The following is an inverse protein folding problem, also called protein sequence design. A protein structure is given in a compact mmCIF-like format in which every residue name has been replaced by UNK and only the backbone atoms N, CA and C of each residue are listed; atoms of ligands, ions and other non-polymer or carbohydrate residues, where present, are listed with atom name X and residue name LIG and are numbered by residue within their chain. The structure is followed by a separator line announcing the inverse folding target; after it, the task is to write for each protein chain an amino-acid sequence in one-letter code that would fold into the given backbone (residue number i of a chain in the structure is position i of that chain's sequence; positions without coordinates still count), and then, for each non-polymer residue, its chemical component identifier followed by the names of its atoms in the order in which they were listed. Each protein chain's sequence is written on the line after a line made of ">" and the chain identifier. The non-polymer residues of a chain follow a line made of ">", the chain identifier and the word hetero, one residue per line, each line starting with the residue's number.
data_IF_600983434049
#
_entry.id   IF_600983434049
#
_cell.length_a   1.000
_cell.length_b   1.000
_cell.length_c   1.000
_cell.angle_alpha   90.00
_cell.angle_beta   90.00
_cell.angle_gamma   90.00
#
_symmetry.space_group_name_H-M   'P 1'
#
loop_
_entity.id
_entity.type
_entity.pdbx_description
1 polymer ?
#
# COMPACT_ATOMS: atom_id res chain seq x y z
N UNK A 1 17.90 7.32 -49.94
CA UNK A 1 18.16 8.10 -48.73
C UNK A 1 17.08 8.15 -47.58
N UNK A 2 15.77 8.11 -47.97
CA UNK A 2 15.06 8.74 -46.36
C UNK A 2 14.73 7.97 -45.77
N UNK A 3 14.98 6.05 -45.76
CA UNK A 3 15.39 4.99 -44.28
C UNK A 3 16.33 5.23 -43.66
N UNK A 4 17.74 5.80 -44.04
CA UNK A 4 18.75 6.39 -43.17
C UNK A 4 18.39 7.44 -42.59
N UNK A 5 17.46 8.42 -42.61
CA UNK A 5 17.20 9.77 -41.85
C UNK A 5 16.00 9.11 -40.88
N UNK A 6 15.44 8.35 -40.96
CA UNK A 6 14.16 8.13 -40.60
C UNK A 6 14.50 7.21 -39.38
N UNK A 7 15.44 6.14 -39.12
CA UNK A 7 16.38 5.44 -38.71
C UNK A 7 16.91 6.03 -37.53
N UNK A 8 17.92 7.20 -37.73
CA UNK A 8 18.45 8.04 -36.76
C UNK A 8 17.77 8.75 -36.37
N UNK A 9 16.38 9.51 -36.45
CA UNK A 9 15.79 10.55 -35.63
C UNK A 9 14.91 9.46 -35.00
N UNK A 10 14.48 8.34 -35.02
CA UNK A 10 14.02 7.19 -33.87
C UNK A 10 14.95 6.69 -33.12
N UNK A 11 16.36 6.82 -33.31
CA UNK A 11 17.34 6.19 -32.16
C UNK A 11 17.81 7.78 -31.28
N UNK A 12 17.72 9.09 -32.61
CA UNK A 12 17.92 10.07 -31.20
C UNK A 12 16.56 10.30 -30.21
N UNK A 13 15.74 10.71 -31.02
CA UNK A 13 14.64 11.11 -30.28
C UNK A 13 14.30 9.45 -28.90
N UNK A 14 14.63 8.33 -29.21
CA UNK A 14 14.47 7.37 -28.32
C UNK A 14 15.53 7.33 -26.91
N UNK A 15 16.68 7.92 -27.46
CA UNK A 15 17.55 8.41 -26.33
C UNK A 15 17.71 9.52 -25.56
N UNK A 16 16.98 10.38 -26.39
CA UNK A 16 16.32 11.74 -25.19
C UNK A 16 14.98 11.23 -24.62
N UNK A 17 14.69 10.50 -24.93
CA UNK A 17 13.53 10.03 -24.46
C UNK A 17 13.82 9.03 -23.07
N UNK A 18 15.13 8.66 -23.16
CA UNK A 18 15.71 7.64 -22.20
C UNK A 18 16.06 8.46 -21.09
N UNK A 19 17.23 9.75 -21.34
CA UNK A 19 17.35 10.44 -20.48
C UNK A 19 16.71 11.44 -19.79
N UNK A 20 15.37 11.59 -20.27
CA UNK A 20 14.45 12.48 -19.40
C UNK A 20 13.69 11.08 -18.74
N UNK A 21 13.61 10.14 -18.90
CA UNK A 21 13.05 9.11 -17.56
C UNK A 21 13.21 9.41 -16.20
N UNK A 22 12.29 9.71 -15.26
CA UNK A 22 11.95 10.04 -13.97
C UNK A 22 13.62 8.82 -13.48
N UNK A 23 14.15 9.17 -12.56
CA UNK A 23 14.98 7.83 -11.77
C UNK A 23 14.21 6.91 -11.17
N UNK A 24 14.74 5.84 -11.43
CA UNK A 24 14.06 4.65 -11.05
C UNK A 24 12.98 4.76 -9.19
N UNK A 25 13.29 4.87 -8.66
CA UNK A 25 12.95 5.92 -7.18
C UNK A 25 12.06 6.52 -7.62
N UNK A 26 11.80 7.27 -7.77
CA UNK A 26 10.75 8.72 -8.72
C UNK A 26 9.60 7.90 -9.18
N UNK A 27 10.06 6.76 -9.92
CA UNK A 27 9.02 6.04 -10.82
C UNK A 27 8.18 4.93 -9.58
N UNK A 28 8.95 4.75 -8.69
CA UNK A 28 8.74 3.44 -7.77
C UNK A 28 7.64 4.44 -6.69
N UNK A 29 8.02 5.83 -6.53
CA UNK A 29 7.08 6.22 -5.66
C UNK A 29 5.65 6.89 -6.55
N UNK A 30 5.33 6.56 -7.59
CA UNK A 30 4.12 6.87 -7.90
C UNK A 30 3.20 5.72 -7.58
N UNK A 31 3.70 4.39 -7.22
CA UNK A 31 2.88 2.96 -6.84
C UNK A 31 2.23 3.31 -5.27
N UNK A 32 1.43 3.95 -4.53
CA UNK A 32 0.63 3.90 -3.97
C UNK A 32 1.46 3.10 -2.87
N UNK A 33 1.61 1.31 -2.94
CA UNK A 33 1.82 0.56 -2.68
C UNK A 33 3.37 0.67 -1.77
N UNK A 34 3.92 1.00 -2.73
CA UNK A 34 5.63 1.32 -2.45
C UNK A 34 6.16 2.23 -1.84
N UNK A 35 5.39 3.33 -2.17
CA UNK A 35 5.85 4.81 -1.17
C UNK A 35 5.47 4.06 0.53
N UNK A 36 4.07 3.64 0.59
CA UNK A 36 3.13 3.84 1.92
C UNK A 36 3.94 2.51 2.67
N UNK A 37 4.49 0.99 1.65
CA UNK A 37 5.17 0.06 2.90
C UNK A 37 6.59 0.61 2.87
N UNK A 38 7.02 1.40 2.39
CA UNK A 38 8.52 1.93 2.51
C UNK A 38 8.01 2.69 4.04
N UNK A 39 7.12 3.78 3.92
CA UNK A 39 6.82 4.48 5.11
C UNK A 39 6.32 3.19 6.16
N UNK A 40 6.03 2.32 6.31
CA UNK A 40 5.78 1.37 7.29
C UNK A 40 7.43 0.17 7.61
N UNK A 41 8.36 0.88 6.66
CA UNK A 41 9.44 0.10 7.20
C UNK A 41 10.24 1.82 7.88
N UNK A 42 10.17 2.39 7.55
CA UNK A 42 10.22 3.82 8.56
C UNK A 42 10.22 4.03 9.82
N UNK A 43 8.38 3.12 9.80
CA UNK A 43 8.05 3.63 11.52
C UNK A 43 8.09 2.01 12.39
N UNK A 44 8.26 0.93 11.75
CA UNK A 44 8.55 -0.09 11.83
C UNK A 44 9.84 -0.60 13.32
N UNK A 45 10.61 0.44 13.95
CA UNK A 45 10.87 0.77 15.10
C UNK A 45 9.61 1.24 16.17
N UNK A 46 8.29 1.62 15.77
CA UNK A 46 7.25 2.07 16.17
C UNK A 46 6.17 1.33 16.32
N UNK A 47 5.66 0.92 15.32
CA UNK A 47 4.85 -0.57 14.98
C UNK A 47 4.90 -1.30 14.92
N UNK A 48 6.15 -2.22 14.76
CA UNK A 48 6.66 -3.28 14.68
C UNK A 48 6.89 -3.60 12.88
N UNK A 49 7.40 -4.73 12.74
CA UNK A 49 7.43 -4.90 11.17
C UNK A 49 6.14 -5.52 10.60
N UNK A 50 4.66 -5.37 11.08
CA UNK A 50 4.11 -6.53 10.50
C UNK A 50 2.99 -5.56 9.80
N UNK A 51 2.36 -5.67 9.04
CA UNK A 51 1.29 -4.77 8.28
C UNK A 51 0.09 -5.72 7.75
N UNK A 52 -0.98 -5.41 8.05
CA UNK A 52 -2.53 -5.78 7.79
C UNK A 52 -2.49 -5.13 6.15
N UNK A 53 -2.44 -5.99 5.26
CA UNK A 53 -2.66 -5.50 3.38
C UNK A 53 -3.66 -5.85 3.25
N UNK A 54 -4.36 -5.16 2.59
CA UNK A 54 -5.94 -5.07 1.70
C UNK A 54 -5.92 -4.38 0.89
N UNK A 55 -6.11 -5.32 -0.53
CA UNK A 55 -6.02 -4.92 -1.85
C UNK A 55 -4.95 -4.49 -2.91
N UNK A 56 -3.38 -5.03 -1.85
CA UNK A 56 -2.39 -5.29 -2.97
C UNK A 56 -1.78 -6.04 -3.20
N UNK A 57 -2.32 -6.97 -3.93
CA UNK A 57 -1.46 -8.13 -4.44
C UNK A 57 -0.12 -8.42 -4.45
N UNK A 58 0.57 -7.39 -4.93
CA UNK A 58 1.84 -7.26 -5.72
C UNK A 58 2.73 -6.55 -4.49
N UNK A 59 1.95 -6.13 -2.88
CA UNK A 59 2.63 -5.53 -1.80
C UNK A 59 4.18 -6.20 -1.19
N UNK A 60 3.80 -7.65 -1.51
CA UNK A 60 4.87 -8.61 -1.11
C UNK A 60 6.23 -8.25 -1.82
N UNK A 61 6.35 -8.07 -2.46
CA UNK A 61 7.99 -7.68 -3.43
C UNK A 61 8.89 -6.62 -2.69
N UNK A 62 7.64 -4.84 -2.25
CA UNK A 62 8.01 -4.26 -1.60
C UNK A 62 8.14 -4.10 -0.28
N UNK A 63 8.24 -5.04 0.51
CA UNK A 63 8.19 -4.99 2.19
C UNK A 63 9.09 -5.94 2.43
N UNK A 64 10.01 -5.36 3.35
CA UNK A 64 10.74 -6.60 4.04
C UNK A 64 10.16 -7.16 5.23
N UNK A 65 8.98 -6.39 5.79
CA UNK A 65 8.63 -6.87 7.06
C UNK A 65 7.87 -8.05 6.75
N UNK A 66 6.77 -8.41 7.33
CA UNK A 66 5.89 -9.56 7.63
C UNK A 66 4.29 -9.16 6.78
N UNK A 67 3.54 -9.03 5.48
CA UNK A 67 2.24 -9.31 5.22
C UNK A 67 1.17 -9.97 5.77
N UNK A 68 0.21 -9.81 6.00
CA UNK A 68 -0.92 -10.47 6.68
C UNK A 68 -2.00 -9.75 6.46
N UNK A 69 -3.12 -10.48 5.47
CA UNK A 69 -4.21 -9.51 5.09
C UNK A 69 -4.94 -10.90 3.97
N UNK A 70 -5.38 -10.05 2.71
CA UNK A 70 -6.54 -10.70 1.75
C UNK A 70 -5.58 -11.32 1.07
N UNK A 71 -4.76 -11.36 0.34
CA UNK A 71 -3.27 -12.73 -0.21
C UNK A 71 -2.75 -13.00 0.34
N UNK A 72 -2.54 -12.59 1.77
CA UNK A 72 -1.14 -12.86 2.59
C UNK A 72 -1.60 -13.85 4.06
N UNK A 73 -1.51 -14.88 3.99
CA UNK A 73 -1.66 -15.82 5.56
C UNK A 73 -2.71 -16.01 5.46
N UNK A 74 -3.32 -17.81 6.60
CA UNK A 74 -4.21 -18.23 6.89
C UNK A 74 -5.16 -17.05 7.63
N UNK A 75 -5.95 -16.88 6.83
CA UNK A 75 -7.68 -16.53 7.68
C UNK A 75 -7.90 -15.09 8.20
N UNK A 76 -7.26 -14.26 7.47
CA UNK A 76 -7.21 -13.19 8.19
C UNK A 76 -8.52 -12.51 7.19
N UNK A 77 -8.89 -12.30 5.87
CA UNK A 77 -9.78 -12.27 5.01
C UNK A 77 -10.91 -11.89 5.35
N UNK A 78 -11.56 -13.55 5.69
CA UNK A 78 -13.24 -13.28 6.82
C UNK A 78 -12.95 -12.72 7.63
N UNK A 79 -11.86 -12.82 9.25
CA UNK A 79 -12.15 -11.83 9.96
C UNK A 79 -11.81 -10.56 9.61
N UNK A 80 -11.22 -9.79 8.79
CA UNK A 80 -11.03 -8.13 8.74
C UNK A 80 -11.95 -7.65 7.38
N UNK A 81 -12.98 -8.33 6.80
CA UNK A 81 -13.57 -8.22 5.93
C UNK A 81 -15.34 -8.80 5.68
N UNK A 82 -15.96 -7.57 5.53
CA UNK A 82 -17.57 -8.00 5.86
C UNK A 82 -18.23 -8.04 4.39
N UNK A 83 -18.19 -8.96 4.22
CA UNK A 83 -18.67 -9.73 2.50
C UNK A 83 -20.10 -10.29 2.50
N UNK A 84 -21.12 -10.01 3.23
CA UNK A 84 -22.29 -9.81 3.53
C UNK A 84 -22.96 -9.85 2.73
N UNK A 85 -22.73 -8.49 2.42
CA UNK A 85 -23.81 -7.70 0.85
C UNK A 85 -22.42 -7.21 -0.01
N UNK A 86 -21.11 -6.44 -0.20
CA UNK A 86 -20.53 -6.08 -0.63
C UNK A 86 -19.39 -6.26 -0.13
N UNK A 87 -18.26 -6.81 -0.32
CA UNK A 87 -16.22 -6.72 0.54
C UNK A 87 -16.16 -5.38 0.78
N UNK A 88 -16.07 -5.34 2.35
CA UNK A 88 -15.88 -3.87 2.68
C UNK A 88 -14.93 -3.91 4.07
N UNK A 89 -14.30 -3.32 4.06
CA UNK A 89 -13.29 -3.19 5.45
C UNK A 89 -14.48 -3.06 6.78
N UNK A 90 -14.27 -4.27 8.18
CA UNK A 90 -15.26 -3.72 9.14
C UNK A 90 -14.82 -2.75 9.57
N UNK A 91 -15.49 -2.05 10.83
CA UNK A 91 -15.50 -0.83 11.56
C UNK A 91 -14.05 -1.11 11.86
N UNK A 92 -13.51 0.26 12.04
CA UNK A 92 -12.34 0.64 12.81
C UNK A 92 -11.97 -0.16 14.24
N UNK A 93 -12.99 0.17 15.09
CA UNK A 93 -12.83 -0.74 16.49
C UNK A 93 -12.36 -2.04 15.96
N UNK A 94 -13.19 -3.11 15.40
CA UNK A 94 -13.04 -4.18 15.09
C UNK A 94 -11.83 -4.60 14.48
N UNK A 95 -11.27 -3.97 13.63
CA UNK A 95 -10.42 -4.07 12.68
C UNK A 95 -9.02 -3.77 13.58
N UNK A 96 -9.31 -2.89 15.01
CA UNK A 96 -8.53 -2.58 15.39
C UNK A 96 -8.03 -4.04 16.44
N UNK A 97 -9.14 -4.52 17.12
CA UNK A 97 -8.98 -5.83 17.99
C UNK A 97 -8.34 -7.08 17.04
N UNK A 98 -8.97 -7.23 15.91
CA UNK A 98 -8.37 -8.20 15.22
C UNK A 98 -6.65 -7.87 14.73
N UNK A 99 -6.31 -6.76 14.42
CA UNK A 99 -4.97 -6.02 14.62
C UNK A 99 -4.25 -6.52 15.60
N UNK A 100 -4.76 -6.47 16.94
CA UNK A 100 -3.76 -6.41 18.35
C UNK A 100 -4.35 -8.74 18.61
N UNK A 101 -5.21 -9.09 18.38
CA UNK A 101 -4.95 -10.41 17.92
C UNK A 101 -3.80 -11.10 16.82
N UNK A 102 -3.95 -10.69 15.60
CA UNK A 102 -2.93 -10.72 14.70
C UNK A 102 -1.47 -10.27 15.43
N UNK A 103 -1.03 -9.60 16.12
CA UNK A 103 -0.05 -8.75 16.75
C UNK A 103 0.53 -7.84 15.72
N UNK A 104 -0.10 -7.36 15.26
CA UNK A 104 -0.18 -5.92 13.83
C UNK A 104 -0.96 -4.74 14.59
N UNK A 105 0.09 -3.38 14.01
CA UNK A 105 -0.20 -2.49 14.45
C UNK A 105 0.29 -1.39 13.53
N UNK A 106 0.19 -1.91 11.93
CA UNK A 106 -0.05 -1.33 10.99
C UNK A 106 -1.31 -1.47 9.97
N UNK A 107 -1.96 -1.04 9.28
CA UNK A 107 -3.01 -1.22 8.07
C UNK A 107 -3.45 -0.68 7.07
N UNK A 108 -2.66 -1.35 5.60
CA UNK A 108 -2.79 -0.76 4.67
C UNK A 108 -3.71 -0.80 3.38
N UNK A 109 -4.42 -0.25 3.38
CA UNK A 109 -5.36 -0.40 2.81
C UNK A 109 -5.69 0.22 1.35
N UNK A 110 -6.07 -0.42 0.24
CA UNK A 110 -6.48 0.35 -0.82
C UNK A 110 -7.94 0.61 -1.27
N UNK A 111 -8.50 2.29 -0.96
CA UNK A 111 -9.57 2.37 -0.52
C UNK A 111 -10.73 2.16 -2.07
N UNK A 112 -9.88 2.14 -3.24
CA UNK A 112 -10.80 1.34 -4.22
C UNK A 112 -11.42 -0.03 -4.51
N UNK A 113 -10.67 -0.93 -3.56
CA UNK A 113 -10.47 -2.32 -3.87
C UNK A 113 -11.39 -3.05 -2.83
N UNK A 114 -11.32 -2.33 -1.54
CA UNK A 114 -11.90 -2.33 0.00
C UNK A 114 -12.34 -1.08 0.66
N UNK A 115 -14.15 -0.84 0.02
CA UNK A 115 -14.67 0.51 0.51
C UNK A 115 -14.35 0.44 1.97
N UNK A 116 -14.10 1.63 2.51
CA UNK A 116 -14.34 1.85 3.86
C UNK A 116 -14.44 3.37 4.66
N UNK A 117 -15.00 3.45 5.73
CA UNK A 117 -15.26 4.85 6.21
C UNK A 117 -13.90 5.40 6.46
N UNK A 118 -13.82 6.38 5.84
CA UNK A 118 -11.99 6.93 6.62
C UNK A 118 -11.79 7.91 7.52
N UNK A 119 -13.38 8.64 7.24
CA UNK A 119 -13.55 9.56 8.90
C UNK A 119 -13.26 9.14 9.99
N UNK A 120 -14.58 7.99 9.86
CA UNK A 120 -14.11 6.77 11.09
C UNK A 120 -12.81 6.28 11.39
N UNK A 121 -12.40 5.78 10.74
CA UNK A 121 -10.96 5.25 10.58
C UNK A 121 -9.68 5.98 11.50
N UNK A 122 -9.99 7.80 10.64
CA UNK A 122 -9.37 8.26 11.40
C UNK A 122 -9.65 9.19 11.84
N UNK A 123 -10.91 8.42 12.83
CA UNK A 123 -10.79 9.07 14.72
C UNK A 123 -10.55 8.15 15.32
N UNK A 124 -10.36 7.09 14.88
CA UNK A 124 -10.18 5.59 16.13
C UNK A 124 -8.29 5.36 15.79
N UNK A 125 -8.06 5.15 14.78
CA UNK A 125 -6.54 5.28 14.16
C UNK A 125 -5.84 6.14 13.40
N UNK A 126 -4.41 6.26 13.68
CA UNK A 126 -3.50 7.48 13.45
C UNK A 126 -3.55 7.24 11.94
N UNK A 127 -3.73 8.38 10.99
CA UNK A 127 -3.33 8.31 9.48
C UNK A 127 -1.83 8.45 9.68
N UNK A 128 -1.37 7.43 9.02
CA UNK A 128 0.41 7.66 9.07
C UNK A 128 0.74 7.99 7.87
N UNK A 129 0.01 7.65 6.40
CA UNK A 129 0.41 8.14 5.06
C UNK A 129 -1.07 7.92 4.26
N UNK A 130 -0.93 8.63 2.89
CA UNK A 130 -2.19 8.67 2.09
C UNK A 130 -1.28 8.61 0.73
N UNK A 131 -1.29 7.84 -0.16
CA UNK A 131 -0.78 8.03 -1.41
C UNK A 131 -2.01 7.42 -2.31
N UNK A 132 -2.55 8.04 -3.81
CA UNK A 132 -3.45 7.84 -4.58
C UNK A 132 -4.90 7.65 -3.63
N UNK A 133 -5.04 6.12 -3.97
CA UNK A 133 -6.12 5.06 -3.38
C UNK A 133 -5.19 4.42 -2.14
N UNK A 134 -4.06 4.61 -2.16
CA UNK A 134 -3.77 4.09 -0.83
C UNK A 134 -4.04 4.36 0.45
N UNK A 135 -4.52 4.05 1.74
CA UNK A 135 -3.90 4.54 2.86
C UNK A 135 -3.80 3.50 4.24
N UNK A 136 -2.18 4.18 4.69
CA UNK A 136 -1.62 3.83 6.00
C UNK A 136 -2.62 4.34 7.03
N UNK A 137 -2.52 3.34 8.16
CA UNK A 137 -3.03 3.90 9.48
C UNK A 137 -2.30 3.02 10.43
N UNK A 138 -2.23 3.47 11.55
CA UNK A 138 -1.49 2.76 13.00
C UNK A 138 -2.16 3.20 13.77
N UNK A 139 -2.50 1.71 14.51
CA UNK A 139 -2.42 2.36 16.25
C UNK A 139 -1.84 2.65 17.40
N UNK A 140 -2.48 3.62 17.75
CA UNK A 140 -2.34 4.80 18.89
C UNK A 140 -1.01 3.87 19.60
N UNK A 141 0.33 4.35 19.78
CA UNK A 141 0.85 4.08 20.65
C UNK A 141 0.44 3.53 22.19
N UNK A 142 1.01 3.10 22.91
CA UNK A 142 0.22 3.34 24.12
C UNK A 142 1.79 4.21 24.65
N UNK A 143 1.31 5.45 25.71
CA UNK A 143 2.69 5.80 26.26
C UNK A 143 3.20 4.92 27.30
#
# INVERSE_FOLDING_TARGET
>A
MLALACAGYLAYSSLIQWHKRAPLSAQREGFAEIALLHRAEELAPQYGERVLNMGYENAFFYYRGQLIGDWFGRAAFPRIADCSSACRMRPPLETQRIMQDLGVRLVLIHSGKFPFDEAQYSSQLVLLGKSGPGVLYGIRPTP
#
